data_IF_269913593090
#
_entry.id   IF_269913593090
#
_cell.length_a   1.000
_cell.length_b   1.000
_cell.length_c   1.000
_cell.angle_alpha   90.00
_cell.angle_beta   90.00
_cell.angle_gamma   90.00
#
_symmetry.space_group_name_H-M   'P 1'
#
loop_
_entity.id
_entity.type
_entity.pdbx_description
1 polymer ?
#
# COMPACT_ATOMS: atom_id res chain seq x y z
N UNK A 1 -4.23 10.39 7.09
CA UNK A 1 -4.61 10.56 9.08
C UNK A 1 -5.89 11.56 8.66
N UNK A 2 -6.07 11.92 7.70
CA UNK A 2 -7.90 12.06 7.92
C UNK A 2 -8.87 10.85 8.08
N UNK A 3 -8.52 9.88 7.23
CA UNK A 3 -9.46 8.78 7.56
C UNK A 3 -9.58 8.56 8.55
N UNK A 4 -8.17 8.55 9.80
CA UNK A 4 -8.15 7.96 11.10
C UNK A 4 -8.81 8.70 12.11
N UNK A 5 -8.35 10.35 11.86
CA UNK A 5 -9.03 11.07 12.66
C UNK A 5 -11.20 10.95 12.39
N UNK A 6 -11.15 10.54 10.98
CA UNK A 6 -12.87 10.18 10.79
C UNK A 6 -13.16 8.73 11.59
N UNK A 7 -12.57 7.63 11.67
CA UNK A 7 -12.75 6.80 12.25
C UNK A 7 -13.03 6.49 13.79
N UNK A 8 -12.01 7.57 14.54
CA UNK A 8 -12.16 7.50 15.60
C UNK A 8 -13.52 8.09 16.26
N UNK A 9 -13.36 9.45 15.49
CA UNK A 9 -15.00 10.58 15.83
C UNK A 9 -15.90 9.95 15.10
N UNK A 10 -16.27 8.46 14.30
CA UNK A 10 -17.56 7.93 14.04
C UNK A 10 -17.59 7.06 15.17
N UNK A 11 -16.24 6.40 15.76
CA UNK A 11 -16.90 5.61 16.77
C UNK A 11 -17.38 6.26 18.06
N UNK A 12 -16.46 7.48 18.65
CA UNK A 12 -17.15 8.32 20.01
C UNK A 12 -18.48 8.35 19.60
N UNK A 13 -18.95 9.03 18.47
CA UNK A 13 -20.45 9.34 18.12
C UNK A 13 -21.13 8.26 18.31
N UNK A 14 -21.47 6.45 17.91
CA UNK A 14 -21.67 5.28 17.73
C UNK A 14 -21.91 5.04 19.21
N UNK A 15 -20.76 5.28 20.03
CA UNK A 15 -20.74 4.52 21.43
C UNK A 15 -21.60 5.79 22.60
N UNK A 16 -21.66 7.33 21.73
CA UNK A 16 -22.52 7.96 22.40
C UNK A 16 -24.26 7.70 22.08
N UNK A 17 -24.36 8.01 21.07
CA UNK A 17 -25.57 7.42 20.38
C UNK A 17 -26.32 5.99 20.83
N UNK A 18 -24.97 5.01 21.51
CA UNK A 18 -25.49 3.72 21.64
C UNK A 18 -26.02 4.19 23.30
N UNK A 19 -25.07 4.54 23.99
CA UNK A 19 -25.36 4.81 25.09
C UNK A 19 -26.66 5.56 25.93
N UNK A 20 -27.01 6.78 25.09
CA UNK A 20 -28.29 7.08 25.17
C UNK A 20 -29.81 6.09 25.08
N UNK A 21 -29.33 5.33 23.90
CA UNK A 21 -30.44 4.72 23.59
C UNK A 21 -30.22 3.59 24.94
N UNK A 22 -29.55 2.68 25.02
CA UNK A 22 -29.17 2.09 26.41
C UNK A 22 -30.04 2.44 27.43
N UNK A 23 -30.03 4.28 27.59
CA UNK A 23 -30.74 4.17 29.17
C UNK A 23 -32.29 4.60 28.95
N UNK A 24 -32.43 4.71 27.54
CA UNK A 24 -34.12 4.78 27.48
C UNK A 24 -35.04 3.47 27.06
N UNK A 25 -33.62 2.75 26.71
CA UNK A 25 -34.44 1.23 26.13
C UNK A 25 -34.71 0.27 27.76
N UNK A 26 -36.17 -0.14 27.45
CA UNK A 26 -36.21 -0.64 28.75
C UNK A 26 -36.99 -2.14 28.03
N UNK A 27 -36.59 -3.07 29.15
CA UNK A 27 -36.18 -4.43 28.91
C UNK A 27 -36.37 -5.41 30.49
N UNK A 28 -36.73 -6.41 30.56
CA UNK A 28 -37.12 -7.29 31.95
C UNK A 28 -37.09 -6.51 33.01
N UNK A 29 -38.06 -5.15 33.11
CA UNK A 29 -38.52 -4.32 33.94
C UNK A 29 -37.60 -3.28 34.51
N UNK A 30 -36.17 -3.01 33.33
CA UNK A 30 -35.17 -2.04 33.68
C UNK A 30 -34.36 -1.77 32.08
N UNK A 31 -34.02 -0.25 32.09
CA UNK A 31 -33.30 0.09 31.35
C UNK A 31 -32.07 -0.90 30.83
N UNK A 32 -32.10 -0.92 29.89
CA UNK A 32 -30.75 -1.94 29.45
C UNK A 32 -29.36 -2.02 29.97
N UNK A 33 -29.02 -0.50 29.41
CA UNK A 33 -27.65 0.05 30.91
C UNK A 33 -27.41 -0.63 31.93
N UNK A 34 -28.63 -0.81 32.57
CA UNK A 34 -28.18 -2.14 33.66
C UNK A 34 -27.37 -3.58 33.81
N UNK A 35 -28.10 -4.29 32.67
CA UNK A 35 -27.34 -5.37 32.10
C UNK A 35 -25.76 -5.28 32.45
N UNK A 36 -24.90 -5.93 33.14
CA UNK A 36 -23.99 -6.27 33.42
C UNK A 36 -22.96 -6.43 31.53
N UNK A 37 -23.48 -7.22 31.05
CA UNK A 37 -22.24 -7.90 29.94
C UNK A 37 -22.88 -6.88 28.63
N UNK A 38 -23.84 -5.63 28.58
CA UNK A 38 -23.48 -4.43 28.08
C UNK A 38 -22.85 -3.41 28.45
N UNK A 39 -23.01 -3.49 29.90
CA UNK A 39 -22.09 -2.33 30.37
C UNK A 39 -20.17 -2.94 30.62
N UNK A 40 -20.18 -4.06 30.42
CA UNK A 40 -18.82 -4.64 30.29
C UNK A 40 -18.43 -4.12 28.23
N UNK A 41 -19.16 -4.60 27.69
CA UNK A 41 -18.94 -4.44 26.12
C UNK A 41 -18.73 -2.73 25.79
N UNK A 42 -19.52 -2.08 26.41
CA UNK A 42 -19.23 -0.27 26.09
C UNK A 42 -18.02 0.13 27.06
N UNK A 43 -17.64 -0.24 27.96
CA UNK A 43 -16.79 0.00 28.87
C UNK A 43 -15.21 -0.60 27.85
N UNK A 44 -15.28 -1.34 27.44
CA UNK A 44 -14.20 -2.32 26.69
C UNK A 44 -13.92 -1.37 25.67
N UNK A 45 -14.80 -0.93 24.40
CA UNK A 45 -14.98 0.13 23.32
C UNK A 45 -14.32 1.15 23.54
N UNK A 46 -14.95 1.91 24.38
CA UNK A 46 -14.58 3.04 25.19
C UNK A 46 -13.19 2.86 25.57
N UNK A 47 -12.47 2.09 26.21
CA UNK A 47 -10.98 1.86 26.44
C UNK A 47 -10.32 1.98 24.88
N UNK A 48 -11.04 1.18 24.08
CA UNK A 48 -10.11 0.71 22.98
C UNK A 48 -10.06 2.02 21.76
N UNK A 49 -11.22 2.58 21.72
CA UNK A 49 -11.10 3.92 20.87
C UNK A 49 -10.45 4.96 21.73
N UNK A 50 -10.32 4.92 23.07
CA UNK A 50 -9.47 6.09 23.82
C UNK A 50 -8.18 5.92 23.61
N UNK A 51 -7.51 4.81 23.38
CA UNK A 51 -6.34 4.60 23.08
C UNK A 51 -6.08 4.74 21.44
N UNK A 52 -7.08 4.09 20.56
CA UNK A 52 -6.40 4.09 19.31
C UNK A 52 -6.53 6.18 19.02
N UNK A 53 -7.70 7.01 19.86
CA UNK A 53 -7.65 8.25 19.81
C UNK A 53 -6.72 9.21 19.92
N UNK A 54 -5.92 8.38 21.28
CA UNK A 54 -4.50 9.04 21.74
C UNK A 54 -3.48 8.80 20.52
N UNK A 55 -3.50 7.75 19.88
CA UNK A 55 -2.22 7.14 18.55
C UNK A 55 -2.66 8.44 17.54
N UNK A 56 -3.59 8.32 17.35
CA UNK A 56 -4.55 9.19 16.24
C UNK A 56 -3.56 10.43 16.35
N UNK A 57 -4.32 11.13 17.51
CA UNK A 57 -3.50 12.28 18.01
C UNK A 57 -2.03 12.69 18.15
N UNK A 58 -1.31 11.54 18.54
CA UNK A 58 0.17 11.37 18.31
C UNK A 58 0.77 11.61 16.87
N UNK A 59 0.34 10.86 15.95
CA UNK A 59 0.54 11.05 14.33
C UNK A 59 -0.23 12.51 14.17
N UNK A 60 -1.09 13.48 14.72
CA UNK A 60 -1.35 14.46 13.96
C UNK A 60 -0.18 15.68 14.29
N UNK A 61 0.24 15.16 15.68
CA UNK A 61 1.26 16.28 16.37
C UNK A 61 2.68 16.08 15.53
N UNK A 62 3.29 14.71 15.73
CA UNK A 62 3.96 14.47 15.10
C UNK A 62 3.82 14.91 13.18
N UNK A 63 2.87 14.86 12.26
CA UNK A 63 2.35 16.00 11.91
C UNK A 63 2.68 17.27 11.30
N UNK A 64 2.39 17.49 12.42
CA UNK A 64 2.43 19.53 12.65
C UNK A 64 3.94 19.66 12.81
N UNK A 65 4.52 18.84 13.44
CA UNK A 65 5.87 19.12 13.60
C UNK A 65 6.90 18.53 12.24
N UNK A 66 6.46 18.64 10.83
CA UNK A 66 7.05 17.92 9.60
C UNK A 66 7.93 16.90 10.09
N UNK A 67 7.49 15.81 10.76
CA UNK A 67 8.32 14.49 10.96
C UNK A 67 7.53 13.36 9.76
N UNK A 68 8.38 12.68 9.30
CA UNK A 68 8.06 11.75 7.99
C UNK A 68 7.40 10.72 8.91
N UNK A 69 6.06 10.60 8.77
CA UNK A 69 5.19 9.52 9.77
C UNK A 69 4.02 8.82 8.45
N UNK A 70 4.68 8.22 7.49
CA UNK A 70 3.88 7.44 6.49
C UNK A 70 3.32 6.42 6.74
N UNK A 71 4.95 5.59 8.23
CA UNK A 71 4.35 3.84 8.65
C UNK A 71 3.43 4.71 9.72
N UNK A 72 3.86 5.20 11.00
CA UNK A 72 2.36 5.95 11.78
C UNK A 72 1.04 6.59 11.14
N UNK A 73 0.82 7.05 10.19
CA UNK A 73 -0.23 7.59 9.41
C UNK A 73 -0.80 5.81 8.98
N UNK A 74 0.23 4.81 8.19
CA UNK A 74 -0.58 4.12 8.18
C UNK A 74 -1.12 2.92 9.24
N UNK A 75 -0.65 2.66 9.88
CA UNK A 75 -1.07 1.98 11.43
C UNK A 75 -2.10 2.74 11.98
N UNK A 76 -2.14 4.39 12.23
CA UNK A 76 -3.36 4.82 12.30
C UNK A 76 -4.63 4.59 11.77
N UNK A 77 -4.62 4.84 9.95
CA UNK A 77 -5.56 4.06 9.47
C UNK A 77 -6.50 2.85 9.60
N UNK A 78 -5.24 1.61 9.59
CA UNK A 78 -5.25 0.40 9.59
C UNK A 78 -6.51 0.45 11.12
N UNK A 79 -5.63 0.64 12.41
CA UNK A 79 -6.14 0.64 13.31
C UNK A 79 -7.69 1.20 13.47
N UNK A 80 -7.98 2.33 13.13
CA UNK A 80 -8.83 3.39 13.07
C UNK A 80 -10.20 2.92 12.79
N UNK A 81 -10.08 2.14 11.09
CA UNK A 81 -11.03 1.60 10.26
C UNK A 81 -11.78 0.66 11.12
N UNK A 82 -10.49 -0.83 11.25
CA UNK A 82 -11.04 -1.97 12.17
C UNK A 82 -11.73 -1.61 13.25
N UNK A 83 -11.18 -0.82 13.99
CA UNK A 83 -11.79 -0.58 15.41
C UNK A 83 -13.14 0.03 15.25
N UNK A 84 -13.33 0.91 13.76
CA UNK A 84 -14.54 1.18 13.79
C UNK A 84 -15.52 0.59 13.40
N UNK A 85 -15.45 -0.61 12.50
CA UNK A 85 -15.83 -1.93 12.01
C UNK A 85 -16.52 -1.95 13.44
N UNK A 86 -15.70 -2.77 14.31
CA UNK A 86 -16.01 -3.45 15.36
C UNK A 86 -17.21 -2.24 16.18
N UNK A 87 -16.48 -1.56 16.52
CA UNK A 87 -17.22 -0.69 17.18
C UNK A 87 -19.06 -0.39 16.91
N UNK A 88 -19.01 -0.26 15.57
CA UNK A 88 -20.42 -0.27 14.82
C UNK A 88 -21.16 -1.54 15.36
N UNK A 89 -20.80 -2.33 15.11
CA UNK A 89 -20.53 -3.95 15.01
C UNK A 89 -21.32 -4.41 16.45
N UNK A 90 -20.95 -4.11 17.30
CA UNK A 90 -20.90 -3.83 18.54
C UNK A 90 -22.29 -3.12 19.13
N UNK A 91 -22.12 -1.92 18.83
CA UNK A 91 -22.96 -0.57 18.66
C UNK A 91 -24.43 -1.10 18.37
N UNK A 92 -24.41 -1.73 16.76
CA UNK A 92 -26.08 -1.80 16.35
C UNK A 92 -26.45 -3.11 17.07
N UNK A 93 -25.60 -4.01 17.35
CA UNK A 93 -26.35 -5.24 18.69
C UNK A 93 -26.70 -4.64 19.65
N UNK A 94 -26.19 -3.90 20.26
CA UNK A 94 -26.98 -3.48 21.38
C UNK A 94 -28.58 -2.59 21.30
N UNK A 95 -28.87 -1.82 19.75
CA UNK A 95 -30.04 -1.71 19.35
C UNK A 95 -31.02 -3.18 19.18
N UNK A 96 -30.83 -4.08 19.38
CA UNK A 96 -31.21 -5.54 18.75
C UNK A 96 -32.11 -5.11 17.50
N UNK A 97 -33.09 -5.93 17.20
CA UNK A 97 -34.10 -5.28 16.12
C UNK A 97 -34.33 -3.91 15.43
N UNK A 98 -34.25 -3.10 16.64
CA UNK A 98 -34.25 -1.48 15.94
C UNK A 98 -32.97 -1.17 15.39
N UNK A 99 -31.85 -2.01 15.57
CA UNK A 99 -30.46 -1.55 15.18
C UNK A 99 -30.73 -1.61 13.41
N UNK A 100 -31.65 -3.00 12.85
CA UNK A 100 -31.29 -3.25 11.58
C UNK A 100 -32.32 -2.49 10.99
N UNK A 101 -33.44 -1.12 11.41
CA UNK A 101 -33.96 -0.56 10.50
C UNK A 101 -33.46 0.79 10.60
N UNK A 102 -33.98 1.46 9.17
CA UNK A 102 -33.41 3.00 8.39
C UNK A 102 -33.93 4.36 9.26
N UNK A 103 -34.83 4.28 9.99
CA UNK A 103 -35.26 4.75 10.92
C UNK A 103 -34.36 5.23 11.98
N UNK A 104 -33.56 4.53 12.42
CA UNK A 104 -32.37 4.21 13.51
C UNK A 104 -30.71 4.37 12.86
N UNK A 105 -29.84 5.74 12.76
CA UNK A 105 -28.70 6.19 12.36
C UNK A 105 -27.61 4.89 12.16
N UNK A 106 -28.18 4.12 13.26
CA UNK A 106 -27.17 2.83 13.59
C UNK A 106 -26.89 1.98 12.15
N UNK A 107 -27.90 1.79 11.87
CA UNK A 107 -28.48 0.95 10.15
C UNK A 107 -27.03 1.18 9.34
N UNK A 108 -27.79 2.98 9.08
CA UNK A 108 -26.80 3.35 7.89
C UNK A 108 -25.43 3.55 8.38
N UNK A 109 -24.87 4.08 9.53
CA UNK A 109 -23.30 3.94 10.29
C UNK A 109 -22.83 2.84 10.33
N UNK A 110 -23.57 1.67 10.94
CA UNK A 110 -22.56 0.06 10.31
C UNK A 110 -22.56 0.00 8.88
N UNK A 111 -23.21 0.33 7.72
CA UNK A 111 -22.85 0.32 6.24
C UNK A 111 -21.99 1.42 5.72
N UNK A 112 -22.23 2.22 6.07
CA UNK A 112 -21.04 3.21 5.74
C UNK A 112 -19.76 2.60 6.54
N UNK A 113 -19.48 2.92 7.37
CA UNK A 113 -18.12 2.37 8.45
C UNK A 113 -17.60 1.63 7.72
N UNK A 114 -18.51 0.39 6.77
CA UNK A 114 -17.29 -0.33 5.83
C UNK A 114 -16.34 -0.26 5.15
N UNK A 115 -16.55 1.59 4.34
CA UNK A 115 -15.81 2.21 3.30
C UNK A 115 -14.64 2.15 3.73
N UNK A 116 -14.20 2.27 5.25
CA UNK A 116 -13.47 2.75 6.37
C UNK A 116 -11.82 1.66 5.90
N UNK A 117 -12.37 0.36 5.83
CA UNK A 117 -11.54 -0.84 5.65
C UNK A 117 -10.91 -0.61 4.37
N UNK A 118 -11.30 0.04 3.03
CA UNK A 118 -11.51 -0.39 1.68
C UNK A 118 -11.02 0.78 1.17
N UNK A 119 -11.26 1.86 1.32
CA UNK A 119 -10.93 3.46 0.78
C UNK A 119 -9.97 3.81 1.20
N UNK A 120 -9.27 4.71 0.42
CA UNK A 120 -7.49 5.32 1.20
C UNK A 120 -6.48 4.41 1.22
N UNK A 121 -6.99 3.33 0.28
CA UNK A 121 -5.60 1.77 0.77
C UNK A 121 -6.41 0.89 1.62
N UNK A 122 -6.31 -0.22 0.69
CA UNK A 122 -7.27 -1.21 2.00
C UNK A 122 -6.54 -1.43 2.99
N UNK A 123 -7.41 -2.09 4.09
CA UNK A 123 -6.13 -3.11 5.13
C UNK A 123 -5.00 -3.66 4.84
N UNK A 124 -5.17 -4.33 4.02
CA UNK A 124 -4.14 -4.89 3.55
C UNK A 124 -2.91 -4.40 2.94
N UNK A 125 -3.46 -3.71 2.08
CA UNK A 125 -2.24 -2.44 1.21
C UNK A 125 -1.81 -1.51 2.80
N UNK A 126 -2.25 -1.47 4.02
CA UNK A 126 -1.89 -0.20 5.03
C UNK A 126 -0.95 -1.36 5.53
N UNK A 127 -1.16 -3.09 6.06
CA UNK A 127 -0.68 -3.87 6.41
C UNK A 127 1.00 -4.25 5.15
N UNK A 128 0.96 -3.95 3.82
CA UNK A 128 2.13 -4.09 3.19
C UNK A 128 2.81 -2.83 3.38
N UNK A 129 2.34 -1.99 3.72
CA UNK A 129 3.10 -0.60 3.45
C UNK A 129 3.92 -0.51 4.70
N UNK A 130 3.52 -0.92 6.09
CA UNK A 130 3.34 -1.35 7.44
C UNK A 130 5.05 -2.12 7.20
N UNK A 131 4.55 -3.84 6.48
CA UNK A 131 5.88 -4.76 6.56
C UNK A 131 7.16 -4.17 6.05
N UNK A 132 6.72 -2.70 4.68
CA UNK A 132 8.29 -3.00 3.71
C UNK A 132 8.65 -1.91 4.56
N UNK A 133 7.99 -0.60 5.48
CA UNK A 133 9.09 -0.38 6.34
C UNK A 133 9.79 -0.64 7.02
N UNK A 134 8.67 -1.57 7.77
CA UNK A 134 9.34 -2.45 9.34
C UNK A 134 10.33 -3.33 9.10
N UNK A 135 9.34 -4.14 8.29
CA UNK A 135 11.09 -5.84 7.46
C UNK A 135 12.00 -5.40 6.48
N UNK A 136 11.88 -4.73 5.22
CA UNK A 136 12.16 -4.22 4.23
C UNK A 136 13.13 -3.03 4.56
N UNK A 137 12.94 -2.12 5.29
CA UNK A 137 13.64 -1.09 5.45
C UNK A 137 13.13 0.01 4.23
N UNK A 138 12.15 -0.07 4.15
CA UNK A 138 11.75 1.03 2.25
C UNK A 138 10.89 2.11 3.05
N UNK A 139 11.72 3.30 2.58
CA UNK A 139 11.11 4.38 2.89
C UNK A 139 10.68 5.21 1.60
N UNK A 140 9.20 5.59 1.83
CA UNK A 140 8.39 6.13 0.97
C UNK A 140 8.59 8.05 0.69
N UNK A 141 9.37 8.61 -0.04
CA UNK A 141 9.19 9.45 -0.16
C UNK A 141 8.12 10.66 -0.98
N UNK A 142 7.63 11.30 -0.71
CA UNK A 142 6.71 11.93 -1.62
C UNK A 142 8.02 12.88 -2.62
N UNK A 143 6.82 12.37 -4.17
CA UNK A 143 7.56 12.49 -5.28
C UNK A 143 7.47 14.46 -5.68
N UNK A 144 9.22 14.83 -5.85
CA UNK A 144 9.21 16.03 -5.75
C UNK A 144 9.44 16.92 -4.53
N UNK A 145 9.44 16.19 -3.48
CA UNK A 145 10.81 17.10 -2.23
C UNK A 145 12.24 16.31 -2.38
N UNK A 146 12.68 17.78 -2.92
CA UNK A 146 14.31 17.70 -2.55
C UNK A 146 14.72 18.02 -1.58
N UNK A 147 15.24 16.80 -0.96
CA UNK A 147 15.62 16.64 0.47
C UNK A 147 16.39 17.00 0.76
N UNK A 148 16.31 18.37 1.79
CA UNK A 148 17.25 18.98 2.57
C UNK A 148 16.76 18.39 4.05
N UNK A 149 17.01 17.20 4.81
CA UNK A 149 16.87 16.77 6.23
C UNK A 149 18.29 16.51 6.57
N UNK A 150 18.74 17.43 7.49
CA UNK A 150 20.33 16.88 8.09
C UNK A 150 19.85 15.18 8.86
N UNK A 151 21.40 14.71 8.18
CA UNK A 151 21.50 13.21 8.76
C UNK A 151 21.90 13.53 10.17
N UNK A 152 20.83 12.94 10.82
CA UNK A 152 21.04 12.15 12.21
C UNK A 152 22.37 11.38 12.34
N UNK A 153 23.15 11.72 13.88
CA UNK A 153 24.74 10.82 13.88
C UNK A 153 23.88 9.84 14.32
N UNK A 154 24.99 8.38 13.83
CA UNK A 154 24.95 7.56 15.13
C UNK A 154 25.02 7.29 15.67
N UNK A 155 24.35 6.11 16.90
CA UNK A 155 24.75 6.01 18.64
C UNK A 155 25.78 5.02 17.95
N UNK A 156 26.84 5.53 18.65
CA UNK A 156 27.95 4.49 18.42
C UNK A 156 27.63 3.07 19.79
N UNK A 157 26.99 2.36 18.77
CA UNK A 157 27.49 0.67 19.66
C UNK A 157 28.62 0.23 19.33
N UNK A 158 29.06 -0.48 20.37
CA UNK A 158 31.18 -0.84 20.52
C UNK A 158 30.88 -2.10 19.63
N UNK A 159 32.23 -2.30 18.84
CA UNK A 159 32.37 -3.14 17.71
C UNK A 159 32.33 -4.82 18.73
N UNK A 160 32.38 -5.41 17.71
CA UNK A 160 33.29 -6.97 17.70
C UNK A 160 33.57 -7.25 16.07
N UNK A 161 34.60 -7.63 16.25
CA UNK A 161 35.33 -7.42 14.40
C UNK A 161 34.79 -8.92 14.51
N UNK A 162 34.45 -8.76 13.14
CA UNK A 162 34.07 -10.57 11.90
C UNK A 162 33.83 -9.92 10.57
N UNK A 163 35.57 -9.64 10.40
CA UNK A 163 35.46 -9.24 9.10
C UNK A 163 35.35 -10.29 8.04
N UNK A 164 33.95 -9.41 7.36
CA UNK A 164 33.34 -10.29 5.98
C UNK A 164 33.11 -8.73 5.26
N UNK A 165 34.13 -9.21 4.20
CA UNK A 165 34.46 -8.38 2.96
C UNK A 165 33.16 -8.50 1.88
N UNK A 166 32.50 -7.37 1.95
CA UNK A 166 31.23 -7.23 0.20
C UNK A 166 31.27 -6.07 0.23
N UNK A 167 32.29 -5.59 -1.04
CA UNK A 167 32.09 -4.80 -2.14
C UNK A 167 30.76 -4.64 -3.01
N UNK A 168 29.60 -4.04 -2.30
CA UNK A 168 28.55 -4.15 -3.25
C UNK A 168 28.39 -2.75 -4.36
N UNK A 169 29.11 -2.37 -4.97
CA UNK A 169 28.38 -1.83 -5.87
C UNK A 169 27.61 -1.95 -6.69
N UNK A 170 26.21 -1.32 -6.52
CA UNK A 170 25.37 -1.60 -7.39
C UNK A 170 25.48 -1.19 -9.19
N UNK A 171 26.17 -2.90 -9.54
CA UNK A 171 26.71 -2.60 -10.70
C UNK A 171 25.39 -2.48 -11.87
N UNK A 172 25.31 -1.11 -12.40
CA UNK A 172 23.81 -0.84 -13.35
C UNK A 172 24.66 -1.24 -14.79
N UNK A 173 24.12 -2.47 -15.37
CA UNK A 173 24.47 -2.29 -16.79
C UNK A 173 25.14 -1.72 -17.83
N UNK A 174 25.59 -1.44 -18.44
CA UNK A 174 26.09 -1.05 -19.94
C UNK A 174 24.61 -1.22 -20.61
N UNK A 175 24.49 -0.18 -21.76
CA UNK A 175 23.80 -0.82 -22.41
C UNK A 175 23.84 -1.54 -23.43
N UNK A 176 24.81 -2.11 -23.47
CA UNK A 176 25.09 -2.84 -24.47
C UNK A 176 25.51 -4.67 -24.06
N UNK A 177 25.57 -4.23 -21.92
CA UNK A 177 24.97 -5.81 -21.18
C UNK A 177 23.73 -5.87 -21.39
N UNK A 178 22.82 -4.34 -21.40
CA UNK A 178 21.44 -5.12 -21.50
C UNK A 178 20.79 -5.43 -22.90
N UNK A 179 21.61 -5.01 -24.05
CA UNK A 179 21.26 -5.55 -25.18
C UNK A 179 21.68 -6.87 -25.38
N UNK A 180 22.68 -7.61 -25.19
CA UNK A 180 23.13 -8.59 -25.26
C UNK A 180 21.86 -9.28 -24.05
N UNK A 181 21.89 -8.75 -23.10
CA UNK A 181 20.76 -9.81 -22.00
C UNK A 181 19.31 -10.05 -22.68
N UNK A 182 18.88 -8.89 -23.15
CA UNK A 182 17.50 -9.24 -23.75
C UNK A 182 17.40 -9.97 -24.98
N UNK A 183 18.77 -10.15 -26.06
CA UNK A 183 18.90 -10.60 -27.09
C UNK A 183 18.86 -12.32 -26.87
N UNK A 184 19.93 -12.70 -25.56
CA UNK A 184 20.34 -14.14 -24.94
C UNK A 184 18.74 -14.75 -24.70
N UNK A 185 17.81 -13.46 -23.92
CA UNK A 185 16.42 -14.49 -23.17
C UNK A 185 15.31 -14.43 -24.11
N UNK A 186 15.16 -13.56 -24.97
CA UNK A 186 14.42 -13.04 -26.24
C UNK A 186 14.97 -14.56 -27.58
N UNK A 187 16.29 -15.12 -27.89
CA UNK A 187 16.35 -16.68 -28.32
C UNK A 187 15.57 -17.30 -27.79
N UNK A 188 15.92 -17.47 -26.18
CA UNK A 188 15.13 -18.52 -25.53
C UNK A 188 13.84 -18.66 -25.36
N UNK A 189 13.05 -17.65 -25.88
CA UNK A 189 12.04 -17.24 -25.90
C UNK A 189 10.73 -17.83 -27.18
N UNK A 190 9.64 -18.03 -26.59
CA UNK A 190 8.96 -18.17 -27.88
C UNK A 190 8.88 -17.18 -28.94
N UNK A 191 7.77 -17.18 -30.07
CA UNK A 191 7.95 -15.72 -30.82
C UNK A 191 7.00 -15.28 -29.68
N UNK A 192 7.04 -13.59 -30.00
CA UNK A 192 6.09 -12.80 -29.22
C UNK A 192 4.35 -13.14 -30.06
N UNK A 193 4.72 -12.74 -31.21
CA UNK A 193 3.53 -12.47 -32.38
C UNK A 193 3.43 -10.74 -32.53
N UNK A 194 4.20 -10.27 -31.71
CA UNK A 194 3.76 -8.34 -31.52
C UNK A 194 5.29 -7.99 -31.67
N UNK A 195 5.20 -6.48 -31.77
CA UNK A 195 6.37 -5.62 -31.71
C UNK A 195 6.01 -4.90 -30.30
N UNK A 196 7.59 -5.09 -29.27
CA UNK A 196 7.83 -4.52 -28.59
C UNK A 196 9.05 -3.56 -28.10
N UNK A 197 9.00 -2.08 -27.83
CA UNK A 197 10.35 -1.30 -27.72
C UNK A 197 10.41 -1.09 -26.21
N UNK A 198 11.65 -1.11 -26.17
CA UNK A 198 12.09 -0.37 -24.68
C UNK A 198 12.79 1.07 -25.15
N UNK A 199 12.20 1.61 -24.03
CA UNK A 199 13.16 3.04 -24.12
C UNK A 199 13.57 3.49 -23.26
N UNK A 200 14.86 3.99 -22.75
CA UNK A 200 15.54 4.52 -22.08
C UNK A 200 16.00 5.77 -22.35
N UNK A 201 15.09 7.03 -22.64
CA UNK A 201 15.09 8.22 -23.60
C UNK A 201 15.99 8.49 -24.53
N UNK A 202 16.75 7.91 -24.65
CA UNK A 202 18.31 8.63 -25.89
C UNK A 202 18.24 7.28 -26.78
N UNK A 203 18.40 6.38 -25.81
CA UNK A 203 18.73 5.16 -26.26
C UNK A 203 17.06 4.10 -26.16
N UNK A 204 16.87 3.43 -27.60
CA UNK A 204 15.82 2.09 -27.79
C UNK A 204 16.34 0.85 -27.83
N UNK A 205 15.85 -0.46 -27.23
CA UNK A 205 15.40 -1.67 -27.77
C UNK A 205 14.59 -1.88 -27.68
N UNK A 206 14.30 -2.40 -29.65
CA UNK A 206 13.14 -3.09 -29.88
C UNK A 206 13.26 -4.50 -30.07
N UNK A 207 12.24 -5.12 -30.07
CA UNK A 207 12.00 -7.01 -29.94
C UNK A 207 10.76 -6.84 -30.83
N UNK A 208 10.73 -7.26 -32.61
CA UNK A 208 10.18 -7.62 -32.74
C UNK A 208 10.00 -9.29 -32.89
N UNK A 209 8.87 -9.96 -32.85
CA UNK A 209 8.45 -10.93 -32.55
C UNK A 209 7.09 -11.82 -33.65
N UNK A 210 7.27 -10.75 -34.73
CA UNK A 210 6.06 -11.18 -35.58
C UNK A 210 6.64 -12.39 -36.60
N UNK A 211 7.68 -12.46 -36.60
CA UNK A 211 8.13 -13.70 -37.44
C UNK A 211 8.12 -14.97 -36.90
N UNK A 212 8.81 -15.50 -37.69
CA UNK A 212 9.58 -17.00 -36.57
C UNK A 212 10.05 -17.05 -35.36
N UNK A 213 11.12 -16.09 -35.36
CA UNK A 213 12.18 -15.68 -34.48
C UNK A 213 11.89 -14.29 -33.66
N UNK A 214 12.63 -14.39 -32.69
CA UNK A 214 12.74 -12.55 -32.11
C UNK A 214 13.62 -12.34 -32.49
N UNK A 215 13.48 -11.05 -33.16
CA UNK A 215 14.93 -9.97 -33.67
C UNK A 215 15.14 -9.12 -32.72
N UNK A 216 15.93 -8.27 -32.33
CA UNK A 216 16.14 -7.68 -31.25
C UNK A 216 17.14 -6.37 -32.33
N UNK A 217 16.75 -5.34 -31.96
CA UNK A 217 17.34 -4.25 -33.01
C UNK A 217 17.30 -2.79 -32.02
N UNK A 218 19.11 -2.44 -32.22
CA UNK A 218 18.73 -1.07 -31.38
C UNK A 218 18.86 0.12 -31.94
N UNK A 219 18.17 1.23 -31.22
CA UNK A 219 17.86 2.73 -32.05
C UNK A 219 17.14 2.50 -32.98
N UNK A 220 15.99 2.01 -32.94
CA UNK A 220 15.45 1.73 -34.08
C UNK A 220 14.37 2.63 -34.13
N UNK A 221 13.83 3.86 -35.20
CA UNK A 221 13.02 4.24 -34.84
C UNK A 221 11.03 4.06 -35.49
N UNK A 222 11.61 2.96 -35.58
CA UNK A 222 9.68 2.74 -35.66
C UNK A 222 9.07 2.43 -34.94
N UNK A 223 7.78 2.94 -35.45
CA UNK A 223 6.28 2.52 -33.99
C UNK A 223 6.28 1.23 -33.76
N UNK A 224 6.37 0.72 -32.23
CA UNK A 224 6.02 -0.61 -32.04
C UNK A 224 4.74 -0.58 -31.26
N UNK A 225 4.38 -1.91 -31.85
CA UNK A 225 2.67 -1.93 -31.07
C UNK A 225 2.75 -1.93 -29.36
N UNK A 226 3.42 -1.59 -28.57
CA UNK A 226 3.99 -1.66 -26.83
C UNK A 226 5.52 -1.13 -27.21
N UNK A 227 4.92 0.21 -26.31
CA UNK A 227 6.63 0.96 -25.83
C UNK A 227 6.78 0.78 -24.64
N UNK A 228 7.61 -0.13 -23.70
CA UNK A 228 7.79 0.18 -22.02
C UNK A 228 8.90 1.30 -22.01
N UNK A 229 8.75 2.57 -21.82
CA UNK A 229 9.34 3.35 -20.57
C UNK A 229 9.85 3.04 -19.73
N UNK A 230 11.34 2.61 -19.71
CA UNK A 230 11.58 2.62 -18.25
C UNK A 230 13.15 2.83 -18.05
N UNK A 231 13.70 2.88 -17.14
CA UNK A 231 14.95 3.28 -16.31
C UNK A 231 16.08 2.13 -16.43
N UNK A 232 16.86 2.69 -16.85
CA UNK A 232 18.15 1.15 -17.24
C UNK A 232 18.31 0.37 -15.98
N UNK A 233 18.35 0.88 -14.88
CA UNK A 233 18.35 0.49 -13.65
C UNK A 233 17.30 -1.03 -13.11
N UNK A 234 16.47 -0.21 -13.36
CA UNK A 234 14.89 -0.81 -13.01
C UNK A 234 15.24 -2.13 -14.01
N UNK A 235 15.23 -1.74 -15.36
CA UNK A 235 15.34 -3.19 -16.52
C UNK A 235 16.47 -4.20 -15.90
N UNK A 236 17.33 -3.71 -15.40
CA UNK A 236 18.77 -4.69 -14.96
C UNK A 236 18.22 -5.52 -13.81
N UNK A 237 17.70 -4.94 -13.32
CA UNK A 237 16.90 -5.43 -12.00
C UNK A 237 15.80 -6.45 -12.53
N UNK A 238 15.19 -6.44 -13.75
CA UNK A 238 13.95 -7.23 -13.98
C UNK A 238 15.03 -8.26 -14.53
N UNK A 239 15.87 -8.12 -15.32
CA UNK A 239 16.56 -9.24 -16.16
C UNK A 239 17.48 -10.21 -15.61
N UNK A 240 17.54 -9.62 -14.01
CA UNK A 240 18.43 -10.51 -12.70
C UNK A 240 17.27 -11.41 -12.17
N UNK A 241 15.96 -10.90 -12.38
CA UNK A 241 14.76 -11.35 -11.56
C UNK A 241 15.28 -10.66 -10.29
N UNK A 242 14.91 -9.69 -9.60
CA UNK A 242 15.52 -8.82 -8.76
C UNK A 242 14.25 -7.73 -8.38
N UNK A 243 13.64 -7.93 -10.15
CA UNK A 243 12.46 -6.76 -9.93
C UNK A 243 11.10 -7.50 -11.01
N UNK A 244 9.90 -7.97 -10.23
CA UNK A 244 8.95 -8.71 -10.96
C UNK A 244 8.72 -7.65 -11.95
N UNK A 245 8.18 -7.93 -13.15
CA UNK A 245 7.65 -6.32 -14.38
C UNK A 245 6.50 -6.38 -13.94
N UNK A 246 5.39 -6.96 -13.23
CA UNK A 246 4.25 -6.81 -12.95
C UNK A 246 4.22 -6.15 -11.74
N UNK A 247 4.89 -5.73 -10.87
CA UNK A 247 5.80 -5.18 -9.75
C UNK A 247 5.79 -3.45 -10.35
N UNK A 248 7.11 -3.83 -10.85
CA UNK A 248 7.39 -2.64 -11.68
C UNK A 248 6.83 -1.47 -12.22
N UNK A 249 5.50 -2.16 -13.25
CA UNK A 249 4.42 -1.72 -13.36
C UNK A 249 3.58 -0.81 -12.50
N UNK A 250 2.97 -1.87 -11.53
CA UNK A 250 2.21 -1.23 -10.51
C UNK A 250 2.60 -0.18 -9.38
N UNK A 251 3.86 0.09 -9.34
CA UNK A 251 4.71 0.88 -8.43
C UNK A 251 5.50 2.31 -9.63
N UNK A 252 4.87 2.19 -10.87
CA UNK A 252 4.93 3.35 -11.42
C UNK A 252 6.61 3.59 -11.89
N UNK A 253 7.31 2.43 -12.28
CA UNK A 253 8.54 2.44 -12.75
C UNK A 253 8.58 1.79 -13.87
N UNK A 254 7.37 1.54 -14.59
CA UNK A 254 7.46 1.24 -16.09
C UNK A 254 6.21 2.07 -16.10
N UNK A 255 6.30 2.81 -17.45
CA UNK A 255 5.28 3.30 -18.36
C UNK A 255 4.95 2.55 -19.61
N UNK A 256 4.08 2.26 -19.93
CA UNK A 256 3.79 1.07 -20.85
C UNK A 256 2.76 2.09 -21.64
N UNK A 257 2.60 2.20 -22.96
CA UNK A 257 2.55 3.01 -24.23
C UNK A 257 2.01 2.03 -25.13
N UNK A 258 0.67 1.73 -25.63
CA UNK A 258 0.00 0.78 -26.56
C UNK A 258 -0.77 -0.21 -25.86
N UNK A 259 -0.54 -1.50 -26.52
CA UNK A 259 -1.32 -2.66 -26.37
C UNK A 259 -1.03 -3.22 -24.96
N UNK A 260 -1.86 -3.21 -23.85
CA UNK A 260 -1.37 -3.86 -22.75
C UNK A 260 -1.19 -5.67 -22.54
N UNK A 261 -1.60 -6.13 -23.85
CA UNK A 261 -1.49 -7.27 -23.68
C UNK A 261 -0.08 -8.04 -23.87
N UNK A 262 0.60 -6.76 -24.87
CA UNK A 262 1.68 -7.21 -25.45
C UNK A 262 2.90 -6.94 -24.20
N UNK A 263 2.46 -5.84 -23.25
CA UNK A 263 3.04 -6.08 -22.11
C UNK A 263 3.49 -6.79 -21.42
N UNK A 264 1.99 -7.62 -20.72
CA UNK A 264 2.24 -8.38 -19.84
C UNK A 264 2.47 -9.94 -20.27
N UNK A 265 3.01 -10.13 -21.75
CA UNK A 265 4.21 -11.37 -22.08
C UNK A 265 5.41 -10.61 -22.07
N UNK A 266 5.73 -9.64 -21.08
CA UNK A 266 7.05 -9.30 -21.25
C UNK A 266 7.33 -10.06 -19.80
N UNK A 267 6.22 -10.08 -18.94
CA UNK A 267 6.61 -11.71 -17.56
C UNK A 267 7.66 -13.10 -18.24
N UNK A 268 6.87 -13.01 -19.82
CA UNK A 268 6.99 -14.75 -19.86
C UNK A 268 8.64 -14.78 -20.64
N UNK A 269 8.98 -13.66 -21.23
CA UNK A 269 10.08 -13.43 -21.48
C UNK A 269 11.80 -12.69 -20.36
N UNK A 270 10.89 -12.18 -19.70
CA UNK A 270 12.20 -11.54 -18.56
C UNK A 270 11.90 -12.58 -17.33
N UNK A 271 10.75 -13.67 -17.33
CA UNK A 271 10.92 -14.43 -16.27
C UNK A 271 11.68 -15.76 -16.02
#
# INVERSE_FOLDING_TARGET
LTGAIAGYASCEWAIGYTLQYMSERQAFGRSINKFQVLRHRMAQLISEVEANKQFVLHCARQHDAGEYIVKECSMAKLLSSELAEKVMTQCLQSFGGYGFMEDYKMARAYRDCRVGTIGGGSSEIMREIIAKMVIDDTSYQRAGSVSSAPKSKPVEAKKTETTINTNDKKTVMSFEAIESAIKEKAAAAKPLGNTLKFNFGEQNVMLDGTGDSNVVTTNDATEAQCTVDVAMEDLTAMLKGDLNPMNAFMSGKIKVKGDMSVAMKLGTIMG
#
